data_IF_008345653772
#
_entry.id   IF_008345653772
#
_cell.length_a   1.000
_cell.length_b   1.000
_cell.length_c   1.000
_cell.angle_alpha   90.00
_cell.angle_beta   90.00
_cell.angle_gamma   90.00
#
_symmetry.space_group_name_H-M   'P 1'
#
loop_
_entity.id
_entity.type
_entity.pdbx_description
1 polymer ?
#
# COMPACT_ATOMS: atom_id res chain seq x y z
N UNK A 1 28.47 -4.63 18.81
CA UNK A 1 26.99 -3.72 17.95
C UNK A 1 27.58 -3.78 16.29
N UNK A 2 26.31 -4.36 15.96
CA UNK A 2 26.53 -4.50 14.49
C UNK A 2 24.90 -3.85 14.10
N UNK A 3 25.51 -2.46 13.33
CA UNK A 3 24.43 -1.53 13.08
C UNK A 3 23.04 -2.03 12.10
N UNK A 4 21.97 -1.79 12.70
CA UNK A 4 20.93 -2.46 11.84
C UNK A 4 20.79 -2.05 10.24
N UNK A 5 21.55 -2.72 9.52
CA UNK A 5 21.55 -2.23 7.58
C UNK A 5 20.77 -1.01 7.51
N UNK A 6 21.28 0.30 6.98
CA UNK A 6 19.39 1.42 6.65
C UNK A 6 18.21 0.24 5.65
N UNK A 7 17.20 0.97 6.12
CA UNK A 7 16.47 0.20 5.43
C UNK A 7 16.36 0.75 3.94
N UNK A 8 16.49 -0.14 3.30
CA UNK A 8 16.61 -0.22 1.80
C UNK A 8 15.29 -0.03 1.46
N UNK A 9 14.96 1.34 0.43
CA UNK A 9 13.35 1.28 0.22
C UNK A 9 12.87 0.64 -1.04
N UNK A 10 13.71 0.09 -1.60
CA UNK A 10 13.60 -0.58 -2.51
C UNK A 10 13.37 -2.22 -2.50
N UNK A 11 13.67 -2.66 -1.41
CA UNK A 11 13.60 -4.07 -0.92
C UNK A 11 11.66 -4.41 -0.47
N UNK A 12 11.33 -5.21 -0.98
CA UNK A 12 9.88 -5.49 -0.77
C UNK A 12 9.46 -6.18 0.65
N UNK A 13 8.68 -5.73 1.35
CA UNK A 13 8.42 -6.32 2.77
C UNK A 13 6.62 -6.67 2.56
N UNK A 14 6.28 -7.69 3.39
CA UNK A 14 5.15 -8.20 3.45
C UNK A 14 4.33 -6.68 4.33
N UNK A 15 2.80 -6.24 4.33
CA UNK A 15 2.30 -5.52 4.75
C UNK A 15 0.75 -6.43 5.03
N UNK A 16 0.39 -5.68 6.57
CA UNK A 16 -0.46 -6.15 7.05
C UNK A 16 -2.01 -5.13 6.29
N UNK A 17 -3.16 -6.03 5.96
CA UNK A 17 -4.08 -5.07 6.21
C UNK A 17 -4.82 -4.78 6.65
N UNK A 18 -5.37 -3.74 7.46
CA UNK A 18 -5.84 -3.19 8.57
C UNK A 18 -7.21 -3.40 7.94
N UNK A 19 -7.50 -2.50 7.04
CA UNK A 19 -9.24 -1.87 6.58
C UNK A 19 -8.91 -1.76 4.58
N UNK A 20 -10.32 -2.24 4.72
CA UNK A 20 -10.90 -2.46 3.22
C UNK A 20 -11.87 -1.42 2.96
N UNK A 21 -12.04 0.06 2.66
CA UNK A 21 -13.05 0.38 2.76
C UNK A 21 -13.77 0.67 1.19
N UNK A 22 -14.80 0.03 0.59
CA UNK A 22 -15.32 0.69 -0.04
C UNK A 22 -16.11 2.64 -0.07
N UNK A 23 -15.46 3.27 -0.95
CA UNK A 23 -15.33 4.84 -1.19
C UNK A 23 -16.83 4.72 -2.41
N UNK A 24 -16.73 4.05 -3.75
CA UNK A 24 -17.87 3.75 -4.67
C UNK A 24 -17.38 2.46 -4.98
N UNK A 25 -18.75 2.26 -5.99
CA UNK A 25 -18.80 0.78 -7.03
C UNK A 25 -17.60 0.64 -7.43
N UNK A 26 -16.37 1.36 -7.74
CA UNK A 26 -14.89 1.35 -8.83
C UNK A 26 -14.13 1.67 -7.33
N UNK A 27 -14.07 3.07 -6.81
CA UNK A 27 -12.62 3.10 -5.60
C UNK A 27 -13.09 2.26 -4.40
N UNK A 28 -12.06 2.47 -3.94
CA UNK A 28 -11.81 1.91 -2.24
C UNK A 28 -10.75 2.45 -1.66
N UNK A 29 -10.47 2.51 -0.20
CA UNK A 29 -9.45 2.72 0.03
C UNK A 29 -8.46 1.45 1.02
N UNK A 30 -7.34 1.16 1.04
CA UNK A 30 -7.04 -0.08 1.63
C UNK A 30 -6.14 0.94 3.03
N UNK A 31 -5.98 0.48 3.88
CA UNK A 31 -5.43 1.37 5.27
C UNK A 31 -4.70 -0.28 5.60
N UNK A 32 -3.63 0.00 5.34
CA UNK A 32 -2.39 -0.99 5.33
C UNK A 32 -1.30 -0.63 7.00
N UNK A 33 -0.91 -1.44 8.20
CA UNK A 33 0.16 -1.32 8.58
C UNK A 33 1.81 -0.77 8.13
N UNK A 34 1.91 0.20 8.50
CA UNK A 34 2.84 0.89 7.90
C UNK A 34 4.19 1.46 8.96
N UNK A 35 5.53 1.06 9.31
CA UNK A 35 6.16 2.24 10.49
C UNK A 35 7.12 2.86 9.08
N UNK A 36 6.74 3.83 8.69
CA UNK A 36 8.33 4.65 7.73
C UNK A 36 7.48 6.27 8.09
N UNK A 37 8.85 6.50 7.74
CA UNK A 37 8.54 8.45 7.55
C UNK A 37 8.09 9.09 5.69
N UNK A 38 6.61 9.31 6.10
CA UNK A 38 6.41 9.60 5.08
C UNK A 38 6.14 10.90 4.70
N UNK A 39 6.59 11.29 3.19
CA UNK A 39 6.21 12.81 2.97
C UNK A 39 5.69 12.91 2.11
N UNK A 40 4.74 13.87 2.08
CA UNK A 40 3.52 14.19 1.04
C UNK A 40 3.86 14.12 -0.23
N UNK A 41 2.82 13.38 -1.37
CA UNK A 41 3.49 13.51 -2.62
C UNK A 41 3.99 11.99 -3.41
N UNK A 42 4.50 11.35 -1.80
CA UNK A 42 5.20 10.12 -2.33
C UNK A 42 4.10 9.10 -2.78
N UNK A 43 4.97 8.03 -3.22
CA UNK A 43 4.04 6.81 -3.58
C UNK A 43 4.74 5.43 -3.24
N UNK A 44 4.45 4.04 -3.27
CA UNK A 44 4.64 2.91 -2.47
C UNK A 44 4.31 1.81 -3.92
N UNK A 45 5.61 1.19 -4.50
CA UNK A 45 5.08 0.13 -5.31
C UNK A 45 4.52 -0.83 -4.29
N UNK A 46 3.36 -1.50 -4.67
CA UNK A 46 2.12 -1.99 -4.28
C UNK A 46 2.26 -3.46 -5.02
N UNK A 47 2.71 -4.42 -4.63
CA UNK A 47 2.79 -5.87 -5.07
C UNK A 47 1.77 -6.87 -4.41
N UNK A 48 0.90 -7.59 -5.58
CA UNK A 48 0.24 -8.68 -5.25
C UNK A 48 1.14 -9.69 -6.30
N UNK A 49 1.48 -11.02 -4.83
CA UNK A 49 2.06 -12.22 -5.66
C UNK A 49 1.58 -13.22 -6.78
N UNK A 50 2.20 -13.28 -7.54
CA UNK A 50 1.60 -14.07 -8.98
C UNK A 50 0.49 -12.73 -9.78
N UNK A 51 0.46 -11.74 -9.58
CA UNK A 51 -0.54 -10.56 -10.44
C UNK A 51 -0.13 -9.47 -10.29
N UNK A 52 0.96 -8.81 -9.82
CA UNK A 52 1.68 -7.62 -10.37
C UNK A 52 1.84 -6.70 -9.75
N UNK A 53 2.36 -5.55 -10.12
CA UNK A 53 3.11 -4.57 -8.81
C UNK A 53 2.64 -3.53 -9.53
N UNK A 54 2.50 -2.18 -9.00
CA UNK A 54 1.77 -0.95 -9.23
C UNK A 54 2.30 0.32 -8.45
N UNK A 55 2.91 1.36 -8.97
CA UNK A 55 3.06 2.76 -8.28
C UNK A 55 1.69 3.10 -7.63
N UNK A 56 1.37 3.17 -6.55
CA UNK A 56 0.31 3.83 -5.46
C UNK A 56 0.25 5.04 -4.66
N UNK A 57 -0.17 5.86 -4.85
CA UNK A 57 -0.02 7.19 -4.20
C UNK A 57 -0.45 7.11 -3.08
N UNK A 58 0.16 7.22 -1.94
CA UNK A 58 -0.11 7.66 -0.51
C UNK A 58 -1.59 8.57 -0.90
N UNK A 59 -2.91 8.31 -0.13
CA UNK A 59 -3.71 9.10 -0.19
C UNK A 59 -4.16 9.84 1.22
N UNK A 60 -3.66 8.76 2.30
CA UNK A 60 -3.44 9.59 3.96
C UNK A 60 -2.33 8.65 4.72
N UNK A 61 -1.86 8.70 5.52
CA UNK A 61 -1.01 8.49 6.57
C UNK A 61 -1.25 8.65 8.12
N UNK A 62 -0.69 7.73 9.32
CA UNK A 62 -0.68 8.23 10.79
C UNK A 62 0.66 7.44 11.29
N UNK A 63 0.49 7.31 12.26
CA UNK A 63 2.01 6.90 12.92
C UNK A 63 2.25 5.52 12.61
N UNK A 64 1.29 4.37 12.48
CA UNK A 64 1.52 2.80 12.17
C UNK A 64 0.67 2.35 10.81
N UNK A 65 0.09 3.27 10.30
CA UNK A 65 -0.56 3.13 8.62
C UNK A 65 -0.24 4.06 7.79
N UNK A 66 -0.55 3.70 6.79
CA UNK A 66 -0.79 4.08 5.32
C UNK A 66 -1.97 3.80 4.25
N UNK A 67 -2.83 4.62 3.91
CA UNK A 67 -3.97 4.60 3.00
C UNK A 67 -3.63 4.74 1.51
N UNK A 68 -4.44 4.00 0.87
CA UNK A 68 -4.26 3.98 -0.65
C UNK A 68 -5.89 3.67 -1.10
N UNK A 69 -5.92 5.26 -1.48
CA UNK A 69 -7.43 4.91 -2.42
C UNK A 69 -7.38 4.60 -3.84
N UNK A 70 -7.74 3.57 -4.19
CA UNK A 70 -7.04 3.11 -5.55
C UNK A 70 -8.50 2.79 -6.02
N UNK A 71 -8.78 3.05 -7.72
CA UNK A 71 -9.75 2.59 -8.65
C UNK A 71 -9.57 0.93 -9.10
N UNK A 72 -10.86 0.27 -9.16
CA UNK A 72 -10.43 -0.88 -9.47
C UNK A 72 -10.87 -1.12 -11.20
N UNK A 73 -9.79 -0.83 -12.21
CA UNK A 73 -9.47 -0.68 -13.30
C UNK A 73 -9.17 -1.71 -14.20
N UNK A 74 -7.77 -2.20 -13.68
CA UNK A 74 -6.88 -3.11 -13.65
C UNK A 74 -6.81 -4.52 -12.81
N UNK A 75 -5.43 -5.48 -14.01
CA UNK A 75 -5.78 -6.59 -13.47
C UNK A 75 -5.37 -6.59 -11.64
N UNK A 76 -4.10 -5.80 -11.74
CA UNK A 76 -3.87 -5.85 -10.18
C UNK A 76 -4.57 -4.65 -9.31
N UNK A 77 -4.97 -3.90 -9.67
CA UNK A 77 -5.89 -2.75 -8.61
C UNK A 77 -7.62 -3.13 -8.56
N UNK A 78 -7.96 -4.53 -9.72
CA UNK A 78 -9.04 -5.22 -9.16
C UNK A 78 -9.14 -6.07 -8.43
N UNK A 79 -7.97 -7.12 -8.27
CA UNK A 79 -8.08 -7.88 -7.50
C UNK A 79 -7.62 -7.39 -6.30
N UNK A 80 -7.21 -6.31 -6.11
CA UNK A 80 -7.16 -5.62 -4.68
C UNK A 80 -8.48 -5.21 -4.12
N UNK A 81 -9.50 -4.95 -4.61
CA UNK A 81 -10.92 -4.67 -4.55
C UNK A 81 -11.04 -5.83 -3.52
N UNK A 82 -10.59 -7.06 -3.68
CA UNK A 82 -11.46 -8.34 -3.09
C UNK A 82 -10.14 -8.92 -2.42
N UNK A 83 -9.30 -8.32 -1.45
CA UNK A 83 -8.66 -8.59 -0.07
C UNK A 83 -9.53 -8.30 0.96
N UNK A 84 -8.90 -9.23 1.77
CA UNK A 84 -9.52 -9.43 3.29
C UNK A 84 -8.16 -9.77 4.07
#
# INVERSE_FOLDING_TARGET
MIAKPASNPYLPSAAKILNVRSETDCEFTLTVQASCNITPGQFFQVSLPRIGEAPISVSNFGTDWVQFTIRAVGRLTGAMQHLR
#
